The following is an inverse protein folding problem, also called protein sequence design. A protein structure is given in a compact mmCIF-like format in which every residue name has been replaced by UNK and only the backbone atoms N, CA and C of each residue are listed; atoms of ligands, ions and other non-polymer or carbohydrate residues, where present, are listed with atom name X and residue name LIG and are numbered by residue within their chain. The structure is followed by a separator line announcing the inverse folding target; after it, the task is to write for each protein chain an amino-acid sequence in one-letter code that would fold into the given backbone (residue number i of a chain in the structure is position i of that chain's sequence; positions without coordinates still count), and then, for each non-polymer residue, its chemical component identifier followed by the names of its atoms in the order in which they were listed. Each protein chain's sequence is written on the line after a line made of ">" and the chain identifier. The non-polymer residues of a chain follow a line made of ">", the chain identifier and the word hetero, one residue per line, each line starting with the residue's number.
data_IF_196834968367
#
_entry.id   IF_196834968367
#
_cell.length_a   1.000
_cell.length_b   1.000
_cell.length_c   1.000
_cell.angle_alpha   90.00
_cell.angle_beta   90.00
_cell.angle_gamma   90.00
#
_symmetry.space_group_name_H-M   'P 1'
#
loop_
_entity.id
_entity.type
_entity.pdbx_description
1 polymer ?
#
# COMPACT_ATOMS: atom_id res chain seq x y z
N UNK A 1 15.39 -16.40 8.53
CA UNK A 1 13.97 -15.92 9.17
C UNK A 1 13.34 -14.66 8.50
N UNK A 2 12.42 -14.60 8.22
CA UNK A 2 11.57 -14.18 7.43
C UNK A 2 11.30 -12.27 7.69
N UNK A 3 11.91 -11.31 6.89
CA UNK A 3 12.28 -10.04 7.29
C UNK A 3 11.10 -9.39 7.08
N UNK A 4 10.28 -9.43 6.25
CA UNK A 4 8.86 -8.91 5.59
C UNK A 4 7.82 -8.90 7.54
N UNK A 5 8.14 -10.19 7.53
CA UNK A 5 6.88 -10.63 9.15
C UNK A 5 7.42 -9.35 10.30
N UNK A 6 8.72 -9.41 10.40
CA UNK A 6 8.97 -8.44 11.56
C UNK A 6 8.79 -6.64 11.09
N UNK A 7 8.85 -6.27 10.06
CA UNK A 7 8.50 -5.05 9.57
C UNK A 7 6.93 -4.83 9.00
N UNK A 8 6.44 -5.89 9.18
CA UNK A 8 4.75 -5.73 9.83
C UNK A 8 4.09 -5.69 11.10
N UNK A 9 4.88 -6.49 11.98
CA UNK A 9 4.84 -6.57 13.37
C UNK A 9 5.41 -4.94 14.30
N UNK A 10 6.70 -4.29 13.58
CA UNK A 10 7.00 -3.07 13.87
C UNK A 10 6.07 -1.93 13.32
N UNK A 11 5.18 -2.09 12.29
CA UNK A 11 4.54 -1.02 11.72
C UNK A 11 3.33 -1.58 12.60
N UNK A 12 2.87 -2.54 13.24
CA UNK A 12 1.32 -2.87 14.30
C UNK A 12 1.39 -2.01 15.45
N UNK A 13 2.91 -2.23 16.42
CA UNK A 13 3.12 -1.55 16.95
C UNK A 13 3.34 0.03 17.54
N UNK A 14 3.83 0.56 15.59
CA UNK A 14 4.80 1.56 16.31
C UNK A 14 3.57 2.41 15.09
N UNK A 15 2.58 1.96 14.63
CA UNK A 15 1.79 2.30 13.64
C UNK A 15 2.74 2.77 11.91
N UNK A 16 1.97 3.29 11.35
CA UNK A 16 2.28 3.52 9.55
C UNK A 16 2.86 4.50 9.63
N UNK A 17 3.75 4.71 10.26
CA UNK A 17 4.83 6.05 10.09
C UNK A 17 5.35 6.05 8.80
N UNK A 18 5.24 7.23 7.92
CA UNK A 18 5.79 7.57 6.61
C UNK A 18 7.51 6.72 6.44
N UNK A 19 8.30 7.03 7.65
CA UNK A 19 9.36 7.00 7.36
C UNK A 19 9.97 5.15 7.79
N UNK A 20 9.01 4.65 7.63
CA UNK A 20 9.10 2.73 6.95
C UNK A 20 8.62 2.14 5.81
N UNK A 21 8.33 3.39 4.99
CA UNK A 21 8.10 3.39 3.73
C UNK A 21 8.57 3.64 2.63
N UNK A 22 8.74 3.10 1.63
CA UNK A 22 9.66 3.51 -0.17
C UNK A 22 8.49 3.72 -0.65
N UNK A 23 8.18 5.08 -1.12
CA UNK A 23 7.66 5.98 -2.57
C UNK A 23 8.19 5.13 -3.59
N UNK A 24 7.12 4.65 -3.92
CA UNK A 24 6.79 3.57 -5.28
C UNK A 24 5.65 3.94 -6.33
N UNK A 25 5.33 4.92 -5.75
CA UNK A 25 3.93 5.64 -6.46
C UNK A 25 4.11 7.10 -7.39
N UNK A 26 3.20 7.47 -7.93
CA UNK A 26 3.09 9.01 -8.34
C UNK A 26 3.52 9.96 -7.20
N UNK A 27 3.68 11.09 -7.47
CA UNK A 27 3.49 12.40 -6.94
C UNK A 27 2.17 12.23 -5.99
N UNK A 28 1.25 11.93 -5.84
CA UNK A 28 -0.23 12.31 -5.72
C UNK A 28 -1.51 11.02 -5.30
N UNK A 29 -0.08 9.76 -5.43
CA UNK A 29 -1.09 8.66 -4.81
C UNK A 29 0.09 8.19 -3.35
N UNK A 30 -1.11 7.37 -2.44
CA UNK A 30 -0.74 6.63 -1.30
C UNK A 30 0.22 5.48 -1.59
N UNK A 31 0.40 5.44 -2.71
CA UNK A 31 1.24 3.83 -2.53
C UNK A 31 2.64 3.82 -2.65
N UNK A 32 3.17 2.67 -1.46
CA UNK A 32 4.73 2.75 -1.35
C UNK A 32 4.84 1.21 -1.25
N UNK A 33 5.95 1.15 -0.85
CA UNK A 33 6.74 -0.66 -0.56
C UNK A 33 7.14 -0.42 0.80
N UNK A 34 7.39 -1.83 1.15
CA UNK A 34 8.54 -2.19 2.49
C UNK A 34 9.66 -2.02 1.94
N UNK A 35 10.18 -1.25 2.98
CA UNK A 35 11.89 -1.84 3.04
C UNK A 35 12.62 -2.44 2.92
N UNK A 36 12.80 -4.00 1.80
CA UNK A 36 13.53 -4.92 1.84
C UNK A 36 14.97 -4.82 1.78
N UNK A 37 16.08 -4.70 2.91
CA UNK A 37 17.26 -3.95 2.60
C UNK A 37 17.70 -5.16 1.94
N UNK A 38 18.19 -6.32 2.31
CA UNK A 38 18.59 -7.28 1.44
C UNK A 38 18.31 -8.62 0.78
N UNK A 39 16.89 -8.32 0.18
CA UNK A 39 15.76 -8.95 -0.52
C UNK A 39 15.83 -8.58 -1.85
N UNK A 40 15.55 -9.31 -2.92
CA UNK A 40 15.04 -8.73 -3.73
C UNK A 40 13.10 -8.99 -4.16
N UNK A 41 12.88 -9.10 -2.72
CA UNK A 41 11.61 -9.30 -2.46
C UNK A 41 10.80 -7.71 -2.26
N UNK A 42 9.26 -7.36 -2.93
CA UNK A 42 8.87 -5.97 -2.89
C UNK A 42 7.43 -6.18 -2.53
N UNK A 43 7.13 -5.70 -1.38
CA UNK A 43 5.81 -5.71 -0.54
C UNK A 43 5.00 -4.08 -0.76
N UNK A 44 4.17 -4.03 -2.05
CA UNK A 44 3.56 -2.74 -2.01
C UNK A 44 2.33 -2.72 -1.14
N UNK A 45 1.80 -1.43 -0.53
CA UNK A 45 1.11 -1.01 0.17
C UNK A 45 0.17 0.06 -0.29
N UNK A 46 -0.69 0.10 0.30
CA UNK A 46 -1.53 2.08 0.39
C UNK A 46 -1.66 2.28 1.47
N UNK A 47 -0.86 3.34 2.03
CA UNK A 47 -0.77 4.28 3.41
C UNK A 47 -1.93 4.87 3.02
N UNK A 48 -2.87 4.84 4.30
CA UNK A 48 -3.75 6.04 4.32
C UNK A 48 -3.99 6.93 5.60
N UNK A 49 -3.10 6.45 6.46
CA UNK A 49 -2.87 7.04 8.01
C UNK A 49 -1.83 6.52 8.29
N UNK A 50 -1.24 7.13 9.77
CA UNK A 50 -0.19 6.52 10.62
C UNK A 50 -0.40 5.23 11.31
N UNK A 51 -2.41 4.78 11.12
CA UNK A 51 -2.99 3.98 12.03
C UNK A 51 -3.59 3.05 10.63
N UNK A 52 -3.65 3.30 9.28
CA UNK A 52 -4.31 2.54 8.50
C UNK A 52 -3.23 2.43 7.29
N UNK A 53 -2.84 1.20 7.47
CA UNK A 53 -2.41 0.26 6.08
C UNK A 53 -3.07 -0.88 5.51
N UNK A 54 -3.07 -0.90 4.42
CA UNK A 54 -3.77 -2.07 3.05
C UNK A 54 -2.62 -2.42 2.68
N UNK A 55 -2.26 -3.73 2.68
CA UNK A 55 -1.55 -4.69 2.07
C UNK A 55 -1.99 -5.28 0.70
N UNK A 56 -1.44 -4.76 -0.12
CA UNK A 56 -2.08 -4.89 -1.49
C UNK A 56 -1.27 -6.53 -2.23
N UNK A 57 0.07 -6.74 -2.45
CA UNK A 57 0.63 -7.36 -2.62
C UNK A 57 1.93 -7.40 -3.35
N UNK A 58 2.81 -8.49 -3.73
CA UNK A 58 4.39 -8.50 -3.43
C UNK A 58 4.51 -9.01 -4.37
N UNK A 59 6.04 -9.12 -4.89
CA UNK A 59 6.57 -9.98 -5.78
C UNK A 59 8.22 -9.93 -5.78
N UNK A 60 8.79 -10.84 -6.30
CA UNK A 60 10.52 -10.92 -6.47
C UNK A 60 10.88 -10.08 -7.48
N UNK A 61 11.32 -9.19 -7.00
CA UNK A 61 11.96 -7.73 -8.23
C UNK A 61 13.00 -8.61 -9.62
N UNK A 62 12.45 -8.80 -10.73
CA UNK A 62 13.50 -9.23 -11.71
C UNK A 62 14.06 -8.29 -12.00
N UNK A 63 13.11 -6.66 -12.05
CA UNK A 63 13.82 -5.47 -13.03
C UNK A 63 14.02 -4.47 -12.10
N UNK A 64 14.95 -3.18 -12.37
CA UNK A 64 15.27 -2.03 -11.63
C UNK A 64 13.96 -1.54 -11.24
N UNK A 65 13.15 -1.48 -12.24
CA UNK A 65 11.82 -0.02 -12.17
C UNK A 65 10.52 -1.44 -11.84
N UNK A 66 9.43 -1.16 -11.51
CA UNK A 66 8.44 -2.14 -11.66
C UNK A 66 7.51 -1.84 -12.63
N UNK A 67 7.30 -0.99 -13.60
CA UNK A 67 6.89 -0.76 -15.04
C UNK A 67 7.49 -1.61 -16.22
N UNK A 68 8.52 -1.71 -15.48
CA UNK A 68 9.35 -3.58 -16.60
C UNK A 68 8.63 -4.51 -16.32
N UNK A 69 8.01 -4.89 -15.27
CA UNK A 69 7.48 -6.33 -14.85
C UNK A 69 6.01 -6.15 -14.47
N UNK A 70 5.33 -6.66 -15.75
CA UNK A 70 3.82 -6.70 -16.31
C UNK A 70 3.09 -6.94 -14.66
N UNK A 71 3.49 -7.72 -14.01
CA UNK A 71 2.60 -8.53 -12.62
C UNK A 71 3.13 -7.30 -11.31
N UNK A 72 4.44 -7.00 -11.41
CA UNK A 72 4.37 -5.91 -10.17
C UNK A 72 3.80 -4.41 -10.82
N UNK A 73 3.76 -4.18 -12.05
CA UNK A 73 2.65 -3.06 -12.75
C UNK A 73 1.36 -3.30 -11.73
N UNK A 74 1.11 -4.43 -12.56
CA UNK A 74 -0.58 -4.99 -12.45
C UNK A 74 -1.02 -4.70 -10.49
N UNK A 75 -0.04 -4.55 -9.81
CA UNK A 75 -0.03 -4.94 -8.21
C UNK A 75 -0.25 -3.16 -8.22
N UNK A 76 0.90 -2.41 -8.38
CA UNK A 76 0.60 -0.83 -8.76
C UNK A 76 -0.29 -0.06 -9.08
N UNK A 77 -0.49 -0.48 -10.31
CA UNK A 77 -2.09 0.00 -11.23
C UNK A 77 -3.43 -0.27 -10.31
N UNK A 78 -3.28 -1.35 -9.52
CA UNK A 78 -4.63 -2.33 -8.78
C UNK A 78 -4.59 -0.67 -7.32
N UNK A 79 -3.73 -0.95 -6.79
CA UNK A 79 -3.39 -0.04 -5.70
C UNK A 79 -3.89 1.65 -5.56
N UNK A 80 -2.93 1.99 -7.15
CA UNK A 80 -3.24 3.27 -7.50
C UNK A 80 -4.95 3.52 -7.96
N UNK A 81 -5.55 2.89 -8.49
CA UNK A 81 -7.31 2.86 -8.78
C UNK A 81 -8.13 2.83 -7.35
N UNK A 82 -7.68 1.81 -6.77
CA UNK A 82 -8.40 2.06 -5.02
C UNK A 82 -8.30 2.92 -4.38
N UNK A 83 -6.41 3.49 -4.22
CA UNK A 83 -6.30 4.95 -3.51
C UNK A 83 -7.39 6.02 -4.18
N UNK A 84 -8.03 6.07 -5.73
CA UNK A 84 -8.86 7.36 -6.20
C UNK A 84 -10.09 6.96 -5.57
N UNK A 85 -10.51 5.15 -5.66
CA UNK A 85 -11.79 4.89 -5.35
C UNK A 85 -12.14 5.59 -3.93
N UNK A 86 -10.84 5.09 -2.75
CA UNK A 86 -11.40 5.45 -1.55
C UNK A 86 -11.87 7.01 -1.74
N UNK A 87 -10.57 7.76 -2.41
CA UNK A 87 -10.38 9.49 -1.63
C UNK A 87 -11.99 10.10 -2.64
N UNK A 88 -12.71 9.31 -3.95
CA UNK A 88 -13.87 9.56 -3.99
C UNK A 88 -14.56 9.26 -3.28
N UNK A 89 -14.65 8.17 -2.62
CA UNK A 89 -16.27 7.65 -1.30
C UNK A 89 -15.68 8.76 -0.25
N UNK A 90 -14.77 9.01 0.20
CA UNK A 90 -14.44 10.24 1.46
C UNK A 90 -15.24 11.27 1.04
N UNK A 91 -14.54 11.93 -0.37
CA UNK A 91 -15.35 13.37 -0.62
C UNK A 91 -16.66 12.99 -1.07
N UNK A 92 -17.33 12.19 -1.55
CA UNK A 92 -18.84 12.10 -1.74
C UNK A 92 -19.52 11.49 -0.55
N UNK A 93 -18.82 11.33 0.74
CA UNK A 93 -19.63 10.54 1.82
C UNK A 93 -19.90 9.22 2.11
N UNK A 94 -19.76 7.86 1.01
CA UNK A 94 -19.43 6.95 1.12
C UNK A 94 -18.48 5.77 1.82
N UNK A 95 -17.52 6.48 2.40
CA UNK A 95 -16.71 6.27 2.83
C UNK A 95 -16.59 6.77 4.11
N UNK A 96 -16.27 6.48 5.18
CA UNK A 96 -15.87 7.55 6.05
C UNK A 96 -14.42 6.57 6.99
N UNK A 97 -13.78 7.24 7.27
CA UNK A 97 -12.36 6.73 7.83
C UNK A 97 -12.27 7.58 8.97
N UNK A 98 -12.08 6.54 9.94
CA UNK A 98 -11.58 6.99 11.56
C UNK A 98 -10.20 6.45 11.72
N UNK A 99 -9.69 6.82 13.17
CA UNK A 99 -8.80 6.88 13.35
C UNK A 99 -7.67 5.66 12.91
N UNK A 100 -8.90 4.03 12.73
CA UNK A 100 -8.36 2.75 13.01
C UNK A 100 -9.01 1.59 11.83
N UNK A 101 -10.54 2.91 11.89
CA UNK A 101 -11.26 1.73 10.82
C UNK A 101 -12.00 2.59 9.41
N UNK A 102 -12.19 1.51 8.30
CA UNK A 102 -12.90 1.89 7.23
C UNK A 102 -13.92 1.43 6.72
N UNK A 103 -15.29 2.18 7.15
CA UNK A 103 -16.33 2.07 7.32
C UNK A 103 -17.00 2.69 5.75
N UNK A 104 -17.20 1.16 5.07
CA UNK A 104 -18.08 1.44 3.55
C UNK A 104 -19.35 0.29 3.50
N UNK A 105 -20.25 0.69 2.42
CA UNK A 105 -21.19 -0.44 2.38
C UNK A 105 -20.52 -0.53 0.72
N UNK A 106 -19.81 0.31 0.10
CA UNK A 106 -19.29 -0.05 -1.42
C UNK A 106 -18.52 -1.55 -1.58
N UNK A 107 -18.52 -2.05 -2.50
CA UNK A 107 -18.01 -2.87 -3.13
C UNK A 107 -17.13 -2.23 -4.16
N UNK A 108 -15.95 -2.66 -4.52
CA UNK A 108 -15.14 -2.20 -5.33
C UNK A 108 -14.57 -3.53 -6.16
N UNK A 109 -14.84 -3.36 -7.03
CA UNK A 109 -14.54 -4.06 -8.07
C UNK A 109 -12.74 -4.01 -8.87
N UNK A 110 -12.02 -4.55 -8.45
CA UNK A 110 -10.40 -4.66 -8.90
C UNK A 110 -9.63 -5.47 -9.16
#
# INVERSE_FOLDING_TARGET
>A
MARIAKFVESIADLGALERFFRPEGKMSDGVCALPVVKSKLRLYCLRLSDSILILGNGGVKKTRTYDEDGELRGFVVTLQNFDKLIKEGVKDGTITISENEIETDKTFDI
#
